data_IF_277395832195
#
_entry.id   IF_277395832195
#
_cell.length_a   1.000
_cell.length_b   1.000
_cell.length_c   1.000
_cell.angle_alpha   90.00
_cell.angle_beta   90.00
_cell.angle_gamma   90.00
#
_symmetry.space_group_name_H-M   'P 1'
#
loop_
_entity.id
_entity.type
_entity.pdbx_description
1 polymer ?
#
# COMPACT_ATOMS: atom_id res chain seq x y z
N UNK A 1 19.67 -20.56 7.18
CA UNK A 1 17.97 -19.81 6.85
C UNK A 1 17.08 -19.80 7.76
N UNK A 2 17.07 -18.72 8.22
CA UNK A 2 15.93 -18.33 9.31
C UNK A 2 14.01 -18.95 8.52
N UNK A 3 13.42 -19.50 9.12
CA UNK A 3 12.39 -19.66 8.80
C UNK A 3 11.34 -18.88 8.26
N UNK A 4 11.35 -17.46 8.86
CA UNK A 4 11.03 -16.43 8.07
C UNK A 4 11.72 -16.04 6.88
N UNK A 5 12.93 -16.07 6.89
CA UNK A 5 13.40 -15.39 5.49
C UNK A 5 13.12 -16.30 4.62
N UNK A 6 13.17 -17.83 4.65
CA UNK A 6 12.73 -18.58 4.38
C UNK A 6 11.10 -18.40 3.48
N UNK A 7 10.28 -18.30 4.20
CA UNK A 7 8.38 -17.83 3.97
C UNK A 7 8.76 -16.69 3.25
N UNK A 8 9.18 -15.25 3.23
CA UNK A 8 9.24 -14.40 2.58
C UNK A 8 9.86 -14.13 1.75
N UNK A 9 11.13 -15.09 1.24
CA UNK A 9 11.69 -15.65 0.33
C UNK A 9 10.51 -16.60 -1.10
N UNK A 10 9.58 -17.44 -0.30
CA UNK A 10 9.10 -18.17 -0.77
C UNK A 10 7.92 -17.25 -1.62
N UNK A 11 7.22 -16.14 -0.96
CA UNK A 11 6.48 -15.15 -0.87
C UNK A 11 6.84 -14.36 -1.86
N UNK A 12 7.88 -13.43 -2.30
CA UNK A 12 8.72 -13.10 -3.07
C UNK A 12 8.70 -14.06 -4.45
N UNK A 13 9.04 -15.11 -4.30
CA UNK A 13 9.24 -15.78 -5.39
C UNK A 13 7.65 -15.73 -5.90
N UNK A 14 6.68 -16.28 -5.63
CA UNK A 14 5.23 -16.97 -5.47
C UNK A 14 5.02 -15.57 -6.36
N UNK A 15 4.99 -14.48 -6.00
CA UNK A 15 4.20 -13.37 -6.52
C UNK A 15 5.26 -12.59 -7.79
N UNK A 16 6.14 -13.06 -8.13
CA UNK A 16 7.08 -12.87 -9.36
C UNK A 16 6.98 -13.85 -10.16
N UNK A 17 6.30 -15.35 -9.99
CA UNK A 17 5.70 -16.15 -10.81
C UNK A 17 4.63 -15.57 -11.79
N UNK A 18 4.51 -16.90 -12.45
CA UNK A 18 3.07 -16.36 -13.55
C UNK A 18 2.14 -17.18 -13.18
N UNK A 19 2.72 -18.45 -12.20
CA UNK A 19 1.85 -19.27 -11.56
C UNK A 19 0.46 -18.72 -10.68
N UNK A 20 -0.36 -19.69 -10.30
CA UNK A 20 -1.55 -19.55 -9.16
C UNK A 20 -1.29 -19.26 -7.77
N UNK A 21 -1.17 -18.13 -7.55
CA UNK A 21 -0.64 -17.18 -5.94
C UNK A 21 -2.13 -17.64 -5.23
N UNK A 22 -2.58 -19.05 -5.55
CA UNK A 22 -3.22 -19.24 -4.40
C UNK A 22 -2.58 -20.06 -2.81
N UNK A 23 -1.40 -19.98 -2.90
CA UNK A 23 -0.87 -20.72 -1.64
C UNK A 23 0.18 -19.47 -0.89
N UNK A 24 -0.83 -18.06 -1.28
CA UNK A 24 -0.38 -16.92 -0.66
C UNK A 24 -0.58 -16.27 0.57
N UNK A 25 -2.09 -16.50 0.71
CA UNK A 25 -2.27 -16.44 2.26
C UNK A 25 -2.23 -17.20 3.10
N UNK A 26 -2.12 -18.68 2.94
CA UNK A 26 -1.83 -19.62 3.93
C UNK A 26 0.18 -18.73 3.94
N UNK A 27 1.31 -18.66 3.37
CA UNK A 27 2.31 -18.41 3.60
C UNK A 27 2.67 -16.91 4.07
N UNK A 28 1.71 -15.84 3.90
CA UNK A 28 1.82 -15.02 4.83
C UNK A 28 1.57 -15.23 5.95
N UNK A 29 0.55 -15.86 6.50
CA UNK A 29 0.05 -16.45 7.93
C UNK A 29 0.89 -16.94 8.82
N UNK A 30 1.53 -17.74 7.94
CA UNK A 30 2.80 -18.94 8.26
C UNK A 30 4.15 -17.73 8.69
N UNK A 31 4.34 -16.88 7.80
CA UNK A 31 5.08 -15.85 7.91
C UNK A 31 4.55 -14.87 8.89
N UNK A 32 3.73 -14.35 9.82
CA UNK A 32 2.88 -13.68 10.46
C UNK A 32 3.25 -14.60 11.46
N UNK A 33 2.51 -16.09 11.75
CA UNK A 33 2.78 -17.05 12.92
C UNK A 33 4.76 -16.64 13.45
N UNK A 34 5.30 -16.36 12.76
CA UNK A 34 6.66 -16.34 13.28
C UNK A 34 7.15 -15.22 14.09
N UNK A 35 6.56 -14.23 14.57
CA UNK A 35 6.45 -13.20 15.38
C UNK A 35 7.67 -12.18 14.64
N UNK A 36 7.72 -12.62 13.62
CA UNK A 36 8.90 -11.41 12.79
C UNK A 36 8.79 -11.05 11.57
N UNK A 37 7.19 -11.14 11.16
CA UNK A 37 6.89 -10.41 9.69
C UNK A 37 7.43 -9.49 9.05
N UNK A 38 7.18 -8.33 10.30
CA UNK A 38 7.52 -6.80 10.26
C UNK A 38 9.12 -6.29 9.64
N UNK A 39 10.08 -7.27 10.11
CA UNK A 39 11.21 -7.19 9.56
C UNK A 39 11.53 -7.63 7.86
N UNK A 40 10.30 -8.29 7.18
CA UNK A 40 10.01 -8.34 5.84
C UNK A 40 9.65 -7.37 5.11
N UNK A 41 9.18 -6.71 5.56
CA UNK A 41 7.77 -5.50 4.94
C UNK A 41 9.07 -5.07 4.02
N UNK A 42 9.87 -4.53 3.80
CA UNK A 42 10.62 -3.81 2.49
C UNK A 42 10.77 -5.16 1.31
N UNK A 43 11.04 -5.64 1.98
CA UNK A 43 10.85 -7.00 0.64
C UNK A 43 9.83 -7.20 0.21
N UNK A 44 8.64 -7.11 1.22
CA UNK A 44 7.13 -7.11 0.55
C UNK A 44 6.67 -6.42 -0.59
N UNK A 45 6.79 -4.92 -0.15
CA UNK A 45 6.82 -3.65 -0.92
C UNK A 45 7.59 -3.78 -2.28
N UNK A 46 8.60 -4.18 -1.65
CA UNK A 46 9.35 -4.51 -3.06
C UNK A 46 8.93 -5.56 -4.30
N UNK A 47 7.84 -6.28 -4.05
CA UNK A 47 7.02 -7.23 -4.73
C UNK A 47 5.88 -6.01 -6.03
N UNK A 48 5.76 -5.01 -5.32
CA UNK A 48 4.38 -4.06 -5.47
C UNK A 48 5.36 -2.96 -6.30
N UNK A 49 6.70 -2.71 -5.71
CA UNK A 49 7.40 -1.75 -6.95
C UNK A 49 7.95 -2.39 -7.80
N UNK A 50 8.19 -3.47 -8.17
CA UNK A 50 8.54 -4.48 -9.39
C UNK A 50 7.10 -4.64 -10.11
N UNK A 51 6.19 -4.58 -9.56
CA UNK A 51 5.31 -4.92 -10.31
C UNK A 51 3.85 -3.51 -10.13
N UNK A 52 4.48 -2.09 -10.77
CA UNK A 52 3.69 -1.33 -10.52
C UNK A 52 1.97 -1.18 -10.69
N UNK A 53 2.25 -2.14 -12.31
CA UNK A 53 0.91 -1.94 -12.74
C UNK A 53 -0.37 -3.27 -12.01
N UNK A 54 0.85 -4.38 -11.19
CA UNK A 54 -0.19 -5.95 -11.20
C UNK A 54 -1.92 -5.07 -10.20
N UNK A 55 -2.78 -5.77 -10.78
CA UNK A 55 -3.82 -5.99 -10.15
C UNK A 55 -4.56 -6.69 -10.46
N UNK A 56 -3.90 -7.99 -9.86
CA UNK A 56 -4.59 -9.41 -9.63
C UNK A 56 -4.54 -9.59 -7.77
N UNK A 57 -4.86 -11.07 -7.76
CA UNK A 57 -5.09 -11.74 -6.41
C UNK A 57 -3.21 -11.22 -5.66
N UNK A 58 -2.54 -11.97 -6.37
CA UNK A 58 -1.56 -11.47 -5.72
C UNK A 58 -0.84 -10.15 -5.11
N UNK A 59 -0.63 -9.16 -5.90
CA UNK A 59 -1.07 -7.84 -5.31
C UNK A 59 -2.22 -7.43 -4.65
N UNK A 60 -3.09 -7.71 -4.73
CA UNK A 60 -4.40 -7.60 -3.50
C UNK A 60 -4.28 -8.29 -2.41
N UNK A 61 -4.19 -9.51 -2.21
CA UNK A 61 -3.82 -9.90 -1.01
C UNK A 61 -2.37 -9.03 -0.29
N UNK A 62 -1.24 -9.07 -0.74
CA UNK A 62 -0.03 -8.46 -0.09
C UNK A 62 -0.15 -7.38 0.14
N UNK A 63 -1.50 -5.96 -0.60
CA UNK A 63 -1.58 -5.11 -0.10
C UNK A 63 -2.50 -5.11 1.36
N UNK A 64 -3.34 -5.97 1.27
CA UNK A 64 -4.14 -6.34 2.54
C UNK A 64 -3.25 -6.72 3.97
N UNK A 65 -2.19 -8.04 3.78
CA UNK A 65 -1.00 -7.78 4.83
C UNK A 65 -0.61 -6.90 5.16
N UNK A 66 -0.10 -5.85 4.00
CA UNK A 66 1.06 -4.90 4.44
C UNK A 66 0.39 -3.68 5.24
N UNK A 67 -0.87 -3.50 5.24
CA UNK A 67 -1.68 -2.36 5.78
C UNK A 67 -1.80 -2.66 7.08
N UNK A 68 -2.07 -3.73 7.66
CA UNK A 68 -1.96 -4.12 8.74
C UNK A 68 -0.52 -4.51 9.51
N UNK A 69 0.71 -4.75 9.15
CA UNK A 69 1.90 -5.06 9.47
C UNK A 69 2.55 -4.10 10.11
N UNK A 70 2.64 -4.03 11.33
CA UNK A 70 3.33 -2.81 12.43
C UNK A 70 4.11 -1.58 11.86
N UNK A 71 4.97 -1.18 11.71
CA UNK A 71 5.04 0.15 10.67
C UNK A 71 4.75 -0.03 8.91
N UNK A 72 3.35 -0.12 8.88
CA UNK A 72 2.87 -0.18 7.68
C UNK A 72 2.76 0.66 6.83
N UNK A 73 2.51 1.78 7.74
CA UNK A 73 1.92 2.86 7.00
C UNK A 73 3.67 3.75 6.33
N UNK A 74 4.28 3.60 7.30
CA UNK A 74 5.82 4.12 7.13
C UNK A 74 6.38 3.76 6.05
N UNK A 75 6.39 2.42 5.71
CA UNK A 75 7.30 1.69 4.69
C UNK A 75 6.00 1.95 3.54
N UNK A 76 4.68 2.25 3.82
CA UNK A 76 3.87 2.11 2.03
C UNK A 76 4.53 3.96 2.25
N UNK A 77 4.71 4.85 2.58
CA UNK A 77 5.09 6.08 1.80
C UNK A 77 6.71 6.17 1.76
N UNK A 78 7.24 5.29 2.54
CA UNK A 78 8.67 5.37 1.79
C UNK A 78 8.86 4.56 0.01
N UNK A 79 8.06 2.86 0.43
CA UNK A 79 7.69 2.55 -1.15
C UNK A 79 6.81 3.47 -1.91
N UNK A 80 6.14 4.44 -1.86
CA UNK A 80 5.36 4.55 -3.01
C UNK A 80 6.19 6.81 -3.30
N UNK A 81 6.97 6.94 -2.34
CA UNK A 81 8.04 7.72 -3.02
C UNK A 81 9.00 7.71 -3.76
N UNK A 82 9.24 5.58 -3.48
CA UNK A 82 10.30 5.06 -4.18
C UNK A 82 10.42 4.67 -6.15
N UNK A 83 9.31 4.04 -5.66
CA UNK A 83 8.17 3.64 -7.14
C UNK A 83 7.11 2.98 -7.00
N UNK A 84 6.12 4.30 -7.42
CA UNK A 84 4.99 4.41 -7.17
C UNK A 84 4.06 2.87 -7.91
N UNK A 85 3.07 2.41 -6.97
CA UNK A 85 1.98 1.49 -8.07
C UNK A 85 0.89 1.78 -7.60
N UNK A 86 -0.02 1.13 -8.76
CA UNK A 86 -1.49 0.91 -8.47
C UNK A 86 -1.79 0.80 -7.14
N UNK A 87 -0.82 -0.48 -5.92
CA UNK A 87 -1.48 -0.65 -4.62
C UNK A 87 -0.88 -0.16 -4.00
N UNK A 88 0.01 0.94 -4.06
CA UNK A 88 0.52 1.79 -2.94
C UNK A 88 -0.71 3.09 -3.55
N UNK A 89 -0.53 3.60 -4.15
CA UNK A 89 -1.77 4.33 -4.21
C UNK A 89 -2.96 4.46 -4.16
N UNK A 90 -3.42 3.25 -4.40
CA UNK A 90 -5.04 2.97 -3.53
C UNK A 90 -4.91 2.68 -2.48
N UNK A 91 -3.62 1.85 -1.39
CA UNK A 91 -3.30 1.79 -0.32
C UNK A 91 -3.34 3.38 0.08
N UNK A 92 -2.73 4.72 0.04
CA UNK A 92 -2.97 6.07 0.42
C UNK A 92 -4.11 6.69 0.18
N UNK A 93 -4.98 6.08 -0.62
CA UNK A 93 -6.39 6.38 -0.87
C UNK A 93 -7.39 6.03 0.36
N UNK A 94 -7.32 4.54 0.39
CA UNK A 94 -7.97 3.90 1.81
C UNK A 94 -7.29 4.19 3.04
N UNK A 95 -6.30 4.80 3.38
CA UNK A 95 -6.27 5.38 4.48
C UNK A 95 -6.89 6.99 4.68
N UNK A 96 -6.63 7.52 3.51
CA UNK A 96 -7.58 8.80 3.72
C UNK A 96 -8.46 8.41 3.97
N UNK A 97 -9.06 7.47 3.35
CA UNK A 97 -11.07 7.22 3.38
C UNK A 97 -11.21 6.54 4.91
N UNK A 98 -9.86 6.63 5.70
CA UNK A 98 -10.22 5.62 7.22
C UNK A 98 -9.97 6.98 7.83
N UNK A 99 -9.51 8.28 7.56
CA UNK A 99 -9.39 9.70 7.98
C UNK A 99 -7.80 9.51 8.54
N UNK A 100 -6.70 9.19 8.02
CA UNK A 100 -5.47 8.98 8.26
C UNK A 100 -5.15 9.95 7.15
N UNK A 101 -5.04 11.30 7.50
CA UNK A 101 -4.57 12.37 6.39
C UNK A 101 -2.90 12.61 6.46
N UNK A 102 -2.39 11.89 7.70
CA UNK A 102 -0.86 12.25 7.58
C UNK A 102 -0.19 10.85 8.17
N UNK A 103 0.95 10.08 7.60
CA UNK A 103 1.98 9.00 8.23
C UNK A 103 3.08 10.00 8.58
N UNK A 104 3.76 9.75 9.81
CA UNK A 104 5.08 10.16 10.28
C UNK A 104 5.23 12.06 9.84
N UNK A 105 4.22 12.59 9.14
CA UNK A 105 4.03 14.19 9.15
C UNK A 105 4.21 14.26 7.79
N UNK A 106 3.94 12.66 6.67
CA UNK A 106 3.67 13.10 5.71
C UNK A 106 2.41 13.29 5.39
N UNK A 107 2.03 14.14 4.52
CA UNK A 107 0.45 14.92 4.42
C UNK A 107 0.67 13.70 2.74
N UNK A 108 -0.88 12.51 2.80
CA UNK A 108 -0.88 11.42 2.10
C UNK A 108 -1.88 12.41 0.77
N UNK A 109 -2.45 13.36 0.57
CA UNK A 109 -2.94 13.78 -0.30
C UNK A 109 -1.91 14.42 -0.89
N UNK A 110 -0.73 15.57 -0.05
CA UNK A 110 0.27 15.77 -0.96
C UNK A 110 1.34 14.65 -1.75
N UNK A 111 1.65 13.46 -1.12
CA UNK A 111 2.13 12.78 -1.61
C UNK A 111 1.55 11.71 -3.39
N UNK A 112 0.15 11.64 -2.97
CA UNK A 112 -0.83 10.99 -4.36
C UNK A 112 -0.54 12.88 -5.35
N UNK A 113 0.03 14.12 -5.16
CA UNK A 113 -0.02 15.09 -6.08
C UNK A 113 1.24 14.92 -6.42
N UNK A 114 2.46 14.52 -5.84
CA UNK A 114 3.61 13.99 -6.45
C UNK A 114 3.52 13.15 -7.07
N UNK A 115 2.63 12.11 -6.95
CA UNK A 115 2.87 10.60 -7.79
C UNK A 115 2.00 11.04 -9.16
N UNK A 116 0.91 11.87 -9.06
CA UNK A 116 0.47 12.49 -10.09
C UNK A 116 1.04 13.28 -10.81
N UNK A 117 1.90 14.07 -10.66
CA UNK A 117 2.61 14.81 -11.09
C UNK A 117 3.93 14.40 -11.93
N UNK A 118 4.58 13.14 -10.99
CA UNK A 118 5.46 12.90 -11.79
C UNK A 118 5.81 11.75 -12.87
N UNK A 119 6.40 12.49 -13.95
CA UNK A 119 6.56 12.10 -15.13
C UNK A 119 7.26 10.42 -15.51
N UNK A 120 7.83 9.79 -14.21
CA UNK A 120 8.94 8.51 -14.64
C UNK A 120 7.74 7.91 -14.28
N UNK A 121 6.51 8.33 -13.60
CA UNK A 121 6.01 6.76 -12.73
C UNK A 121 5.16 6.96 -13.92
N UNK A 122 4.56 4.95 -14.15
CA UNK A 122 4.04 4.95 -15.24
C UNK A 122 2.25 5.76 -15.45
N UNK A 123 1.78 5.54 -16.37
CA UNK A 123 0.87 6.68 -16.48
C UNK A 123 -0.70 6.14 -16.13
N UNK A 124 -0.96 4.65 -16.15
CA UNK A 124 -2.19 4.19 -15.11
C UNK A 124 -2.12 4.33 -13.58
N UNK A 125 -0.52 4.78 -13.03
CA UNK A 125 -0.44 5.20 -12.11
C UNK A 125 -0.55 6.43 -11.57
N UNK A 126 -0.35 7.53 -12.02
CA UNK A 126 -0.81 8.59 -11.94
C UNK A 126 -2.20 8.93 -12.24
N UNK A 127 -2.67 8.42 -13.25
CA UNK A 127 -4.23 8.48 -13.53
C UNK A 127 -5.19 8.20 -12.13
N UNK A 128 -4.71 6.66 -11.58
CA UNK A 128 -5.23 6.32 -10.19
C UNK A 128 -4.78 7.41 -9.50
N UNK A 129 -4.11 7.77 -9.08
CA UNK A 129 -3.83 8.92 -8.15
C UNK A 129 -4.34 10.29 -8.50
N UNK A 130 -4.95 10.68 -9.63
CA UNK A 130 -6.00 11.54 -10.50
C UNK A 130 -6.98 11.28 -9.76
N UNK A 131 -7.73 10.26 -10.16
CA UNK A 131 -8.76 9.61 -9.67
C UNK A 131 -9.13 9.70 -7.98
N UNK A 132 -8.15 9.45 -7.46
CA UNK A 132 -8.04 8.97 -5.92
C UNK A 132 -7.92 10.52 -5.15
N UNK A 133 -6.97 11.55 -5.85
CA UNK A 133 -7.42 13.62 -5.67
C UNK A 133 -8.89 13.82 -5.97
N UNK A 134 -9.46 13.32 -7.05
CA UNK A 134 -10.57 14.18 -7.41
C UNK A 134 -11.62 13.11 -6.40
N UNK A 135 -11.30 12.13 -6.08
CA UNK A 135 -12.10 11.91 -4.97
C UNK A 135 -12.16 12.12 -3.56
N UNK A 136 -11.27 12.58 -3.33
CA UNK A 136 -10.73 12.95 -2.12
C UNK A 136 -11.66 14.88 -1.62
N UNK A 137 -11.27 15.53 -3.13
CA UNK A 137 -11.72 16.78 -3.44
C UNK A 137 -13.57 16.95 -2.98
N UNK A 138 -13.73 16.44 -3.86
CA UNK A 138 -15.22 16.14 -3.82
C UNK A 138 -16.17 15.52 -2.48
N UNK A 139 -15.67 14.82 -2.15
CA UNK A 139 -15.71 14.41 -0.66
C UNK A 139 -15.44 15.20 0.65
N UNK A 140 -14.61 15.93 0.29
CA UNK A 140 -14.40 17.19 1.34
C UNK A 140 -15.24 18.46 1.20
N UNK A 141 -15.80 18.58 -0.71
CA UNK A 141 -16.75 19.14 -0.78
C UNK A 141 -18.31 19.09 -0.28
N UNK A 142 -18.38 17.81 -0.16
CA UNK A 142 -20.00 17.25 -0.01
C UNK A 142 -20.06 16.90 1.76
N UNK A 143 -18.81 17.16 2.03
CA UNK A 143 -18.64 16.65 3.84
C UNK A 143 -19.14 17.42 4.93
N UNK A 144 -18.63 18.88 4.26
CA UNK A 144 -18.76 19.93 5.11
C UNK A 144 -19.80 20.58 6.35
N UNK A 145 -20.59 19.68 6.44
CA UNK A 145 -21.37 19.60 7.16
C UNK A 145 -22.33 18.60 8.34
N UNK A 146 -21.07 17.58 8.74
CA UNK A 146 -20.73 17.16 9.74
C UNK A 146 -20.26 17.40 11.42
N UNK A 147 -20.98 17.85 11.92
CA UNK A 147 -20.94 18.57 12.99
C UNK A 147 -19.23 18.41 13.90
N UNK A 148 -18.88 19.49 14.30
CA UNK A 148 -17.92 20.10 15.58
C UNK A 148 -18.70 18.82 16.66
N UNK A 149 -18.59 18.03 17.27
CA UNK A 149 -18.48 17.91 18.64
C UNK A 149 -17.69 17.90 19.61
N UNK A 150 -17.34 19.25 19.87
CA UNK A 150 -16.65 19.56 21.05
C UNK A 150 -17.11 18.70 22.40
N UNK A 151 -15.97 18.25 23.21
CA UNK A 151 -16.47 17.12 24.63
C UNK A 151 -15.91 17.97 25.44
N UNK A 152 -16.14 18.67 26.50
CA UNK A 152 -16.04 19.07 27.51
C UNK A 152 -15.54 18.06 28.81
#
# INVERSE_FOLDING_TARGET
MQKSDRLAAEIVALCMSDDDAWPLETLLADLWATGEADRHRDALFDVLERRPLADDHASNTLRRWLEILPGGGQALVASARRRPSLMTTRMLNRFLNGGIASIEGTSLLDLLGEVRDDPTVPGEVREEAADCLAWQQERTATGGSESVVEVD
#
